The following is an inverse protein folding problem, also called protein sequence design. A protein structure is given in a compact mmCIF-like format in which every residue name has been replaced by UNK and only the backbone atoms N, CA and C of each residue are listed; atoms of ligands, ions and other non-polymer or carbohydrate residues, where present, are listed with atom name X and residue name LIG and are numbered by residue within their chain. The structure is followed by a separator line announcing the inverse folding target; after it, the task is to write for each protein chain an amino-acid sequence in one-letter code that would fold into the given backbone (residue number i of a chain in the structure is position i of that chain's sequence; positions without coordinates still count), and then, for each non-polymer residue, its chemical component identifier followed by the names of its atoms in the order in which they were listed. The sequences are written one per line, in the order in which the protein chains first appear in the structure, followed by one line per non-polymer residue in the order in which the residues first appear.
data_IF_424647578255
#
_entry.id   IF_424647578255
#
_cell.length_a   1.000
_cell.length_b   1.000
_cell.length_c   1.000
_cell.angle_alpha   90.00
_cell.angle_beta   90.00
_cell.angle_gamma   90.00
#
_symmetry.space_group_name_H-M   'P 1'
#
loop_
_entity.id
_entity.type
_entity.pdbx_description
1 polymer ?
#
# COMPACT_ATOMS: atom_id res chain seq x y z
N UNK A 1 10.79 20.19 9.44
CA UNK A 1 10.08 19.34 10.07
C UNK A 1 10.38 17.55 9.71
N UNK A 2 10.96 16.90 9.59
CA UNK A 2 10.75 15.60 9.37
C UNK A 2 9.58 14.91 10.21
N UNK A 3 8.50 14.33 9.22
CA UNK A 3 7.55 13.83 9.60
C UNK A 3 7.85 12.45 10.48
N UNK A 4 7.77 11.99 11.49
CA UNK A 4 7.98 10.57 11.99
C UNK A 4 7.17 9.77 11.22
N UNK A 5 7.64 8.85 10.90
CA UNK A 5 6.93 7.66 10.36
C UNK A 5 5.93 6.93 11.20
N UNK A 6 4.71 7.23 11.77
CA UNK A 6 3.68 6.47 12.17
C UNK A 6 3.35 5.46 11.53
N UNK A 7 3.57 4.09 12.17
CA UNK A 7 3.83 2.85 11.88
C UNK A 7 2.33 2.76 11.08
N UNK A 8 2.20 2.95 10.35
CA UNK A 8 0.45 2.91 9.64
C UNK A 8 0.85 1.12 9.23
N UNK A 9 -0.46 0.26 10.17
CA UNK A 9 0.19 -0.97 9.86
C UNK A 9 -0.69 -1.35 8.38
N UNK A 10 -1.90 -1.07 7.51
CA UNK A 10 -2.10 -0.68 6.65
C UNK A 10 -1.43 0.01 5.47
N UNK A 11 -0.87 -0.73 4.46
CA UNK A 11 -0.65 0.12 3.42
C UNK A 11 -1.60 1.10 2.67
N UNK A 12 -1.75 2.39 2.28
CA UNK A 12 -2.49 3.52 1.43
C UNK A 12 -1.82 3.82 0.46
N UNK A 13 -2.32 3.87 -0.51
CA UNK A 13 -2.42 4.48 -2.31
C UNK A 13 -1.34 5.19 -1.82
N UNK A 14 -1.28 6.29 -1.32
CA UNK A 14 -0.41 7.50 -1.42
C UNK A 14 0.59 7.19 -0.62
N UNK A 15 1.20 6.13 0.33
CA UNK A 15 2.55 5.60 1.41
C UNK A 15 3.06 4.76 -0.17
N UNK A 16 2.46 3.98 -0.90
CA UNK A 16 2.83 2.87 -1.37
C UNK A 16 3.12 3.65 -2.98
N UNK A 17 2.43 4.66 -3.50
CA UNK A 17 3.16 5.68 -4.21
C UNK A 17 4.30 6.67 -4.11
N UNK A 18 4.09 6.91 -2.72
CA UNK A 18 5.85 7.84 -2.29
C UNK A 18 7.15 6.79 -2.28
N UNK A 19 7.05 5.17 -1.95
CA UNK A 19 7.67 4.21 -1.91
C UNK A 19 8.79 3.96 -3.71
N UNK A 20 7.63 3.55 -4.18
CA UNK A 20 7.57 3.31 -5.16
C UNK A 20 8.60 4.69 -6.39
N UNK A 21 8.11 5.69 -6.06
CA UNK A 21 8.78 6.54 -6.32
C UNK A 21 10.33 7.25 -6.02
N UNK A 22 10.34 6.65 -4.37
CA UNK A 22 11.88 6.48 -3.91
C UNK A 22 12.76 5.21 -4.69
N UNK A 23 12.17 4.71 -5.13
CA UNK A 23 12.53 3.30 -6.06
C UNK A 23 12.59 3.51 -7.48
N UNK A 24 12.63 4.34 -7.78
CA UNK A 24 12.90 4.99 -9.21
C UNK A 24 11.89 4.06 -10.05
N UNK A 25 10.58 3.98 -9.98
CA UNK A 25 9.44 2.89 -10.59
C UNK A 25 9.15 4.81 -11.63
N UNK A 26 9.05 3.71 -13.12
CA UNK A 26 8.81 4.87 -13.95
C UNK A 26 7.10 5.29 -13.62
N UNK A 27 6.68 4.50 -13.43
CA UNK A 27 4.88 4.83 -13.36
C UNK A 27 4.37 4.42 -11.60
N UNK A 28 4.87 5.42 -10.46
CA UNK A 28 4.79 4.96 -9.43
C UNK A 28 3.21 4.80 -8.92
N UNK A 29 2.51 5.49 -9.18
CA UNK A 29 1.13 5.49 -9.05
C UNK A 29 0.36 4.03 -9.94
N UNK A 30 0.97 3.75 -10.53
CA UNK A 30 -0.07 2.33 -11.24
C UNK A 30 0.40 1.23 -10.55
N UNK A 31 1.96 1.31 -10.27
CA UNK A 31 2.58 0.91 -9.06
C UNK A 31 1.97 0.14 -7.94
N UNK A 32 1.55 1.30 -7.25
CA UNK A 32 0.68 1.25 -6.53
C UNK A 32 -0.89 1.12 -6.08
N UNK A 33 -1.13 0.99 -7.01
CA UNK A 33 -2.62 0.62 -7.75
C UNK A 33 -2.60 -0.82 -7.72
N UNK A 34 -1.86 -1.19 -8.38
CA UNK A 34 -1.76 -2.72 -8.67
C UNK A 34 -1.49 -3.51 -7.19
N UNK A 35 -0.72 -3.17 -6.66
CA UNK A 35 -0.57 -3.26 -5.41
C UNK A 35 -1.97 -3.06 -4.40
N UNK A 36 -2.41 -2.19 -4.08
CA UNK A 36 -3.93 -2.06 -3.49
C UNK A 36 -4.70 -3.00 -3.92
N UNK A 37 -4.57 -3.30 -5.29
CA UNK A 37 -5.85 -4.13 -5.76
C UNK A 37 -5.42 -5.74 -4.91
N UNK A 38 -4.36 -6.29 -5.04
CA UNK A 38 -3.63 -6.92 -4.57
C UNK A 38 -3.91 -7.29 -3.09
N UNK A 39 -3.35 -6.17 -2.00
CA UNK A 39 -3.65 -6.25 -0.98
C UNK A 39 -5.50 -6.30 -0.39
N UNK A 40 -6.02 -5.47 -1.06
CA UNK A 40 -7.82 -5.70 -0.85
C UNK A 40 -7.96 -6.92 -1.14
N UNK A 41 -8.01 -7.89 -2.35
CA UNK A 41 -8.29 -9.03 -2.61
C UNK A 41 -7.99 -10.49 -1.70
N UNK A 42 -6.33 -9.88 -1.29
CA UNK A 42 -6.09 -10.93 -0.01
C UNK A 42 -7.31 -10.30 1.06
N UNK A 43 -7.30 -8.78 1.72
CA UNK A 43 -8.08 -9.13 2.96
C UNK A 43 -8.88 -9.35 2.35
N UNK A 44 -9.92 -9.21 1.30
CA UNK A 44 -11.19 -9.85 0.99
C UNK A 44 -11.19 -11.72 1.50
N UNK A 45 -10.26 -12.12 0.73
CA UNK A 45 -10.06 -13.29 0.97
C UNK A 45 -9.59 -14.60 2.24
N UNK A 46 -8.98 -13.64 2.62
CA UNK A 46 -8.27 -14.43 3.97
C UNK A 46 -8.72 -13.09 5.10
N UNK A 47 -9.93 -12.03 5.26
CA UNK A 47 -10.78 -12.07 6.23
C UNK A 47 -11.15 -13.30 6.98
N UNK A 48 -10.91 -13.55 8.03
CA UNK A 48 -11.46 -14.50 9.09
C UNK A 48 -12.86 -14.36 9.20
N UNK A 49 -13.69 -15.26 8.51
CA UNK A 49 -15.15 -15.83 8.73
C UNK A 49 -15.13 -15.18 10.57
N UNK A 50 -15.95 -14.30 10.74
CA UNK A 50 -16.18 -13.99 12.72
C UNK A 50 -17.23 -15.01 12.83
N UNK A 51 -16.79 -16.39 12.87
CA UNK A 51 -17.90 -16.99 14.05
C UNK A 51 -18.31 -16.17 15.12
#
# INVERSE_FOLDING_TARGET
MRRKSTKIATPTLGAMTVIFRQRGYKRPKGCANVYMKGFNDAKEKYQKRKR
#
